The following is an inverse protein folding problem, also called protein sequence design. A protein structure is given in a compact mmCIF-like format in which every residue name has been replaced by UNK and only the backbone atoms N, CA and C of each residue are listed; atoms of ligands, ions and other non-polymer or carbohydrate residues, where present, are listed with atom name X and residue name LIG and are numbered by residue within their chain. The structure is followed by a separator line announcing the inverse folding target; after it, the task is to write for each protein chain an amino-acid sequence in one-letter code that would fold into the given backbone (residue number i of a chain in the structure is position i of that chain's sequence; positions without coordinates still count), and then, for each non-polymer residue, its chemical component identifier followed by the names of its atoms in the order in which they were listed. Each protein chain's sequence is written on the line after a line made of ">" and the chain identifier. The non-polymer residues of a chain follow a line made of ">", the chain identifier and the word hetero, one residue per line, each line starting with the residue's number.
data_IF_750838066411
#
_entry.id   IF_750838066411
#
_cell.length_a   1.000
_cell.length_b   1.000
_cell.length_c   1.000
_cell.angle_alpha   90.00
_cell.angle_beta   90.00
_cell.angle_gamma   90.00
#
_symmetry.space_group_name_H-M   'P 1'
#
loop_
_entity.id
_entity.type
_entity.pdbx_description
1 polymer ?
#
# COMPACT_ATOMS: atom_id res chain seq x y z
N UNK A 1 23.75 5.99 39.29
CA UNK A 1 22.37 6.27 39.58
C UNK A 1 21.82 5.50 39.21
N UNK A 2 20.78 4.41 40.09
CA UNK A 2 20.37 3.02 39.29
C UNK A 2 18.95 3.45 38.32
N UNK A 3 19.33 3.10 36.95
CA UNK A 3 18.55 3.19 35.82
C UNK A 3 17.11 2.10 36.33
N UNK A 4 15.86 3.02 36.61
CA UNK A 4 14.77 2.04 36.67
C UNK A 4 14.16 1.42 35.67
N UNK A 5 14.10 0.16 36.03
CA UNK A 5 13.37 -1.01 35.05
C UNK A 5 11.98 -0.72 34.36
N UNK A 6 12.55 -0.49 32.79
CA UNK A 6 11.20 -0.18 32.26
C UNK A 6 9.97 -1.33 32.56
N UNK A 7 9.03 -0.85 32.10
CA UNK A 7 7.99 -1.95 31.76
C UNK A 7 8.27 -2.37 30.25
N UNK A 8 7.66 -3.22 29.88
CA UNK A 8 7.60 -4.23 28.81
C UNK A 8 7.06 -2.92 27.45
N UNK A 9 6.08 -2.24 27.68
CA UNK A 9 5.72 -1.17 26.61
C UNK A 9 6.81 -0.14 27.00
N UNK A 10 7.12 0.74 27.89
CA UNK A 10 8.12 1.53 28.19
C UNK A 10 9.64 1.30 27.08
N UNK A 11 9.59 0.00 27.34
CA UNK A 11 10.83 -0.84 26.58
C UNK A 11 10.55 -0.89 25.06
N UNK A 12 9.39 -0.92 24.76
CA UNK A 12 9.08 -1.08 23.37
C UNK A 12 9.29 0.30 22.55
N UNK A 13 8.46 1.15 23.29
CA UNK A 13 8.45 2.39 22.83
C UNK A 13 10.09 2.71 22.89
N UNK A 14 11.46 2.72 23.90
CA UNK A 14 12.49 3.15 24.14
C UNK A 14 12.91 2.43 22.81
N UNK A 15 12.38 1.20 22.18
CA UNK A 15 13.68 0.49 21.28
C UNK A 15 12.93 1.57 19.60
N UNK A 16 11.70 1.93 19.69
CA UNK A 16 10.64 2.34 18.53
C UNK A 16 11.92 4.23 18.75
N UNK A 17 12.04 4.55 19.60
CA UNK A 17 12.67 5.77 19.92
C UNK A 17 14.17 6.06 18.94
N UNK A 18 14.66 5.14 19.65
CA UNK A 18 16.13 4.49 19.18
C UNK A 18 16.34 4.15 17.50
N UNK A 19 15.58 3.23 17.13
CA UNK A 19 15.23 2.96 16.28
C UNK A 19 14.79 4.19 14.85
N UNK A 20 13.82 4.94 15.38
CA UNK A 20 13.54 6.10 14.83
C UNK A 20 14.62 7.32 14.65
N UNK A 21 15.97 7.79 15.31
CA UNK A 21 16.67 8.28 15.83
C UNK A 21 18.08 7.90 14.63
N UNK A 22 18.30 6.39 14.94
CA UNK A 22 19.08 5.93 13.30
C UNK A 22 18.60 5.99 12.31
N UNK A 23 17.76 6.03 11.99
CA UNK A 23 16.87 6.41 10.69
C UNK A 23 17.45 7.90 10.29
N UNK A 24 17.23 8.77 11.18
CA UNK A 24 16.98 9.98 11.23
C UNK A 24 18.87 10.89 10.65
N UNK A 25 19.42 10.16 11.79
CA UNK A 25 20.99 10.70 11.22
C UNK A 25 21.41 10.16 9.83
N UNK A 26 21.04 8.64 9.70
CA UNK A 26 21.11 7.86 8.34
C UNK A 26 20.53 9.00 7.22
N UNK A 27 19.48 9.44 7.49
CA UNK A 27 18.49 10.84 6.58
C UNK A 27 19.62 11.63 6.49
N UNK A 28 20.25 12.61 7.32
CA UNK A 28 21.01 13.41 7.58
C UNK A 28 22.44 13.32 6.64
N UNK A 29 22.80 11.99 6.57
CA UNK A 29 24.03 11.62 6.13
C UNK A 29 24.16 11.21 4.45
N UNK A 30 22.96 11.36 4.05
CA UNK A 30 22.40 10.89 2.72
C UNK A 30 22.21 8.79 2.11
N UNK A 31 22.70 8.44 3.50
CA UNK A 31 22.48 6.89 3.27
C UNK A 31 21.34 6.58 2.79
N UNK A 32 20.26 6.83 2.89
CA UNK A 32 18.81 6.44 3.15
C UNK A 32 18.54 5.67 1.69
N UNK A 33 18.15 4.63 0.92
CA UNK A 33 18.12 3.63 -0.23
C UNK A 33 16.54 3.35 0.53
N UNK A 34 15.28 3.68 0.06
CA UNK A 34 13.96 2.87 0.33
C UNK A 34 13.79 1.76 -0.98
N UNK A 35 14.85 1.53 -2.04
CA UNK A 35 14.98 0.60 -3.52
C UNK A 35 15.17 -0.38 -3.05
N UNK A 36 16.50 -1.03 -4.03
CA UNK A 36 17.12 -1.88 -3.90
C UNK A 36 18.44 -0.95 -3.37
N UNK A 37 18.96 -1.82 -2.42
CA UNK A 37 20.47 -0.90 -1.67
C UNK A 37 21.26 -0.98 -2.74
N UNK A 38 22.37 -0.21 -3.18
CA UNK A 38 23.39 0.01 -3.91
C UNK A 38 24.30 -0.79 -3.86
N UNK A 39 25.23 -1.09 -5.05
CA UNK A 39 25.98 -2.41 -4.98
C UNK A 39 27.08 -2.43 -4.28
N UNK A 40 27.54 -1.20 -3.93
CA UNK A 40 28.72 -0.53 -2.82
C UNK A 40 28.45 -0.24 -1.64
N UNK A 41 27.20 -0.59 -1.08
CA UNK A 41 26.39 0.00 0.01
C UNK A 41 27.15 -1.06 1.42
N UNK A 42 27.92 -0.87 2.42
CA UNK A 42 28.38 -1.50 3.67
C UNK A 42 27.10 -1.75 3.84
N UNK A 43 27.60 -2.90 4.73
CA UNK A 43 26.12 -4.30 5.55
C UNK A 43 25.97 -3.41 6.58
N UNK A 44 26.55 -1.90 7.20
CA UNK A 44 26.16 -1.50 7.64
C UNK A 44 25.10 -0.54 7.88
N UNK A 45 25.24 0.10 6.12
CA UNK A 45 24.20 0.65 5.55
C UNK A 45 23.22 -0.03 5.00
N UNK A 46 23.56 -1.32 4.44
CA UNK A 46 21.95 -2.10 4.39
C UNK A 46 21.02 -2.47 5.13
N UNK A 47 21.57 -2.59 6.69
CA UNK A 47 21.20 -2.80 7.84
C UNK A 47 20.27 -1.75 8.30
N UNK A 48 20.87 -0.74 7.89
CA UNK A 48 20.23 1.08 8.44
C UNK A 48 19.14 1.21 7.63
N UNK A 49 19.19 0.50 5.76
CA UNK A 49 18.13 0.99 5.41
C UNK A 49 17.08 -0.30 5.38
N UNK A 50 17.44 -1.30 5.63
CA UNK A 50 16.41 -1.98 5.79
C UNK A 50 15.66 -1.72 7.22
N UNK A 51 16.02 -1.24 8.49
CA UNK A 51 15.62 -0.75 9.21
C UNK A 51 14.48 0.58 8.51
N UNK A 52 15.38 1.28 7.83
CA UNK A 52 14.35 2.88 7.61
C UNK A 52 13.29 2.33 6.77
N UNK A 53 13.31 1.09 5.77
CA UNK A 53 12.21 0.40 5.13
C UNK A 53 11.60 -0.16 5.73
N UNK A 54 11.76 -0.61 7.29
CA UNK A 54 10.73 -1.37 7.96
C UNK A 54 9.85 -0.40 9.07
N UNK A 55 10.64 0.95 8.97
CA UNK A 55 10.01 2.25 10.04
C UNK A 55 8.99 3.10 9.10
N UNK A 56 9.17 2.84 7.54
CA UNK A 56 8.50 3.60 6.85
C UNK A 56 7.21 2.81 6.29
N UNK A 57 6.96 1.56 6.87
CA UNK A 57 5.81 0.28 6.62
C UNK A 57 5.14 1.09 7.60
N UNK A 58 3.38 1.25 6.95
CA UNK A 58 2.38 1.22 7.65
C UNK A 58 1.55 -0.26 7.71
N UNK A 59 1.09 -0.52 9.03
CA UNK A 59 0.58 -1.23 9.14
C UNK A 59 -0.47 -1.66 8.97
N UNK A 60 -1.45 -2.69 8.40
CA UNK A 60 -2.55 -2.53 7.96
C UNK A 60 -3.77 -3.60 7.91
N UNK A 61 -4.64 -3.98 8.05
CA UNK A 61 -5.26 -5.49 7.81
C UNK A 61 -5.23 -6.15 6.67
N UNK A 62 -4.79 -7.43 6.79
CA UNK A 62 -4.03 -7.74 5.81
C UNK A 62 -3.11 -7.68 5.24
N UNK A 63 -2.11 -6.57 6.04
CA UNK A 63 -0.57 -6.74 5.30
C UNK A 63 0.41 -7.92 5.56
N UNK A 64 0.27 -8.95 6.28
CA UNK A 64 0.82 -10.38 5.92
C UNK A 64 1.26 -10.15 7.13
N UNK A 65 1.28 -9.39 8.63
CA UNK A 65 1.99 -9.14 9.69
C UNK A 65 1.95 -9.93 11.00
N UNK A 66 0.20 -10.40 10.46
CA UNK A 66 0.21 -10.55 12.35
C UNK A 66 -0.64 -12.07 11.65
N UNK A 67 -0.43 -13.41 12.29
CA UNK A 67 -0.64 -14.59 12.30
C UNK A 67 -2.08 -14.60 11.49
N UNK A 68 -3.19 -14.55 10.61
CA UNK A 68 -4.07 -14.40 9.99
C UNK A 68 -3.75 -15.39 8.35
N UNK A 69 -2.70 -16.02 8.39
CA UNK A 69 -1.57 -15.85 7.54
C UNK A 69 -1.66 -17.57 6.44
N UNK A 70 -2.48 -17.78 6.58
CA UNK A 70 -2.66 -18.91 5.50
C UNK A 70 -3.13 -18.41 3.99
N UNK A 71 -3.08 -17.32 4.05
CA UNK A 71 -3.61 -16.24 2.34
C UNK A 71 -2.41 -15.87 2.03
N UNK A 72 -2.57 -15.73 0.80
CA UNK A 72 -1.49 -15.84 -0.29
C UNK A 72 -1.56 -14.35 -0.68
N UNK A 73 -0.63 -13.43 -0.72
CA UNK A 73 -0.35 -12.33 -1.29
C UNK A 73 -0.95 -11.84 -2.78
N UNK A 74 -1.87 -10.76 -2.61
CA UNK A 74 -2.02 -11.04 -3.92
C UNK A 74 -1.49 -9.59 -4.96
N UNK A 75 -0.58 -9.87 -6.06
CA UNK A 75 -0.31 -9.02 -6.78
C UNK A 75 -1.26 -7.84 -7.13
N UNK A 76 -1.25 -6.32 -7.21
CA UNK A 76 -2.29 -6.00 -7.73
C UNK A 76 -1.48 -4.91 -8.81
N UNK A 77 -1.88 -4.68 -9.95
CA UNK A 77 -2.01 -3.99 -11.43
C UNK A 77 -1.90 -1.91 -10.48
N UNK A 78 -3.19 -2.33 -9.76
CA UNK A 78 -3.65 -0.71 -9.44
C UNK A 78 -4.75 -1.05 -8.44
N UNK A 79 -5.21 0.21 -7.70
CA UNK A 79 -6.34 -0.02 -7.11
C UNK A 79 -7.46 0.99 -7.32
N UNK A 80 -8.26 1.37 -6.94
CA UNK A 80 -9.50 2.77 -7.65
C UNK A 80 -10.31 2.01 -5.93
N UNK A 81 -10.84 3.66 -5.27
CA UNK A 81 -11.43 3.75 -4.03
C UNK A 81 -12.53 4.81 -4.11
N UNK A 82 -13.68 4.04 -4.23
CA UNK A 82 -15.10 4.90 -4.40
C UNK A 82 -15.83 4.62 -2.99
N UNK A 83 -16.30 6.28 -2.68
CA UNK A 83 -16.66 6.31 -1.37
C UNK A 83 -17.54 7.40 -1.17
N UNK A 84 -18.88 7.96 -0.60
CA UNK A 84 -19.21 9.12 -0.63
C UNK A 84 -18.56 10.25 0.00
N UNK A 85 -18.98 11.16 -1.37
CA UNK A 85 -17.65 12.47 -0.90
C UNK A 85 -16.01 12.05 -1.09
N UNK A 86 -16.25 10.68 -2.02
CA UNK A 86 -14.18 10.60 -2.08
C UNK A 86 -14.50 9.73 -3.42
N UNK A 87 -14.46 10.70 -4.65
CA UNK A 87 -14.18 9.98 -6.17
C UNK A 87 -13.05 10.15 -6.46
N UNK A 88 -12.38 9.34 -7.52
CA UNK A 88 -11.51 9.69 -8.44
C UNK A 88 -11.81 10.73 -8.95
N UNK A 89 -10.95 12.06 -9.20
CA UNK A 89 -11.06 12.96 -10.02
C UNK A 89 -11.36 13.38 -11.24
N UNK A 90 -10.83 11.82 -11.97
CA UNK A 90 -11.17 11.92 -13.34
C UNK A 90 -12.38 10.81 -13.89
N UNK A 91 -13.46 10.52 -12.39
CA UNK A 91 -14.83 10.44 -13.02
C UNK A 91 -15.77 10.91 -12.90
N UNK A 92 -16.29 11.57 -13.97
CA UNK A 92 -16.96 12.20 -13.75
C UNK A 92 -18.84 11.79 -13.64
N UNK A 93 -18.63 10.77 -12.70
CA UNK A 93 -20.02 10.11 -11.80
C UNK A 93 -20.00 10.57 -10.36
N UNK A 94 -21.06 10.43 -9.55
CA UNK A 94 -21.77 10.55 -8.56
C UNK A 94 -21.04 8.52 -7.63
N UNK A 95 -21.53 8.45 -6.71
CA UNK A 95 -20.77 7.15 -6.06
C UNK A 95 -22.10 6.30 -6.59
N UNK A 96 -22.97 6.18 -6.14
CA UNK A 96 -24.22 6.07 -6.48
C UNK A 96 -24.43 5.95 -8.47
N UNK A 97 -23.76 6.37 -9.29
CA UNK A 97 -23.58 6.24 -10.32
C UNK A 97 -22.48 5.26 -10.88
N UNK A 98 -21.39 5.71 -9.80
CA UNK A 98 -20.52 4.12 -10.45
C UNK A 98 -20.69 2.67 -9.99
N UNK A 99 -20.87 2.89 -8.50
CA UNK A 99 -21.89 1.37 -8.47
C UNK A 99 -22.69 0.98 -8.48
N UNK A 100 -23.93 1.58 -9.18
CA UNK A 100 -24.49 0.92 -10.50
C UNK A 100 -23.97 0.59 -11.65
N UNK A 101 -23.08 1.19 -12.13
CA UNK A 101 -22.30 1.32 -13.57
C UNK A 101 -21.15 -0.25 -13.18
N UNK A 102 -21.12 -0.51 -11.73
CA UNK A 102 -19.93 -1.82 -11.25
C UNK A 102 -21.10 -2.76 -10.93
N UNK A 103 -22.33 -2.87 -11.02
CA UNK A 103 -23.39 -3.69 -10.49
C UNK A 103 -23.44 -3.86 -8.83
N UNK A 104 -22.91 -3.29 -7.84
CA UNK A 104 -22.97 -3.07 -6.60
C UNK A 104 -23.53 -2.22 -6.14
N UNK A 105 -24.29 -2.67 -4.54
CA UNK A 105 -25.65 -2.24 -4.00
C UNK A 105 -24.14 -0.99 -3.25
N UNK A 106 -24.46 -0.02 -3.07
CA UNK A 106 -23.83 1.27 -2.12
C UNK A 106 -23.80 1.37 -1.23
N UNK A 107 -22.98 1.55 -0.61
CA UNK A 107 -22.30 1.12 1.36
C UNK A 107 -21.73 2.15 1.73
N UNK A 108 -21.82 2.40 3.01
CA UNK A 108 -21.38 4.01 3.73
C UNK A 108 -20.04 3.92 3.62
N UNK A 109 -19.64 2.84 3.63
CA UNK A 109 -18.00 2.69 3.73
C UNK A 109 -17.18 2.95 2.64
N UNK A 110 -18.19 2.44 1.50
CA UNK A 110 -17.25 2.50 0.11
C UNK A 110 -17.46 0.98 -0.69
N UNK A 111 -15.89 1.28 -1.91
CA UNK A 111 -15.97 0.18 -2.37
C UNK A 111 -14.41 0.33 -3.02
N UNK A 112 -13.52 -0.98 -2.56
CA UNK A 112 -12.15 -0.91 -3.17
C UNK A 112 -12.33 -1.81 -4.47
N UNK A 113 -11.52 -1.28 -5.71
CA UNK A 113 -11.95 -1.81 -6.80
C UNK A 113 -9.82 -2.88 -6.81
N UNK A 114 -9.65 -3.54 -6.86
CA UNK A 114 -8.37 -4.59 -6.87
C UNK A 114 -8.74 -4.72 -8.39
N UNK A 115 -7.11 -3.95 -8.75
CA UNK A 115 -7.21 -4.46 -10.55
C UNK A 115 -5.83 -5.69 -10.66
N UNK A 116 -6.36 -6.95 -10.80
CA UNK A 116 -5.10 -7.58 -11.01
C UNK A 116 -5.24 -8.56 -12.01
N UNK A 117 -4.69 -9.73 -12.05
CA UNK A 117 -4.29 -10.66 -13.39
C UNK A 117 -4.93 -11.87 -12.07
N UNK A 118 -6.25 -12.63 -13.24
CA UNK A 118 -6.63 -13.81 -13.23
C UNK A 118 -6.08 -14.95 -13.50
N UNK A 119 -6.62 -15.97 -13.24
CA UNK A 119 -5.83 -17.22 -14.14
C UNK A 119 -5.97 -17.15 -15.54
N UNK A 120 -4.28 -17.49 -16.00
CA UNK A 120 -4.26 -17.42 -17.52
C UNK A 120 -3.24 -15.89 -17.69
N UNK A 121 -3.24 -15.36 -16.83
CA UNK A 121 -2.95 -13.76 -16.66
C UNK A 121 -3.67 -12.69 -17.42
N UNK A 122 -5.03 -13.35 -17.21
CA UNK A 122 -6.12 -12.33 -17.53
C UNK A 122 -6.34 -10.93 -17.13
N UNK A 123 -6.25 -10.02 -17.37
CA UNK A 123 -7.20 -8.85 -16.53
C UNK A 123 -8.61 -9.07 -15.76
N UNK A 124 -8.31 -8.85 -14.58
CA UNK A 124 -9.85 -9.01 -13.69
C UNK A 124 -9.56 -7.55 -12.86
N UNK A 125 -11.05 -7.40 -12.36
CA UNK A 125 -11.06 -6.43 -10.96
C UNK A 125 -11.82 -7.16 -10.26
N UNK A 126 -11.23 -7.17 -8.68
CA UNK A 126 -12.30 -7.53 -7.90
C UNK A 126 -13.08 -6.40 -7.47
N UNK A 127 -14.23 -6.23 -6.95
CA UNK A 127 -14.94 -5.70 -6.32
C UNK A 127 -14.99 -5.77 -4.70
N UNK A 128 -14.13 -5.28 -3.53
CA UNK A 128 -14.00 -5.92 -2.55
C UNK A 128 -14.59 -4.67 -1.34
N UNK A 129 -15.11 -4.60 -0.16
CA UNK A 129 -15.35 -4.53 1.18
C UNK A 129 -14.39 -3.98 1.62
N UNK A 130 -13.23 -4.61 1.05
CA UNK A 130 -11.72 -4.25 2.03
C UNK A 130 -11.35 -2.88 2.05
N UNK A 131 -12.07 -1.64 2.63
CA UNK A 131 -11.75 -0.37 2.55
C UNK A 131 -10.55 0.10 3.11
N UNK A 132 -10.59 -0.31 4.12
CA UNK A 132 -9.12 0.11 5.18
C UNK A 132 -7.93 -0.30 4.75
N UNK A 133 -7.89 -1.86 4.57
CA UNK A 133 -7.12 -2.57 3.88
C UNK A 133 -6.62 -1.70 2.58
N UNK A 134 -7.18 -1.25 1.61
CA UNK A 134 -6.96 -0.87 0.75
C UNK A 134 -6.77 0.57 1.23
N UNK A 135 -6.74 1.67 1.97
CA UNK A 135 -5.83 2.77 2.59
C UNK A 135 -4.54 2.75 2.79
N UNK A 136 -4.48 1.62 3.82
CA UNK A 136 -3.48 1.66 4.31
C UNK A 136 -2.58 0.58 3.34
N UNK A 137 -2.61 0.32 2.52
CA UNK A 137 -2.23 0.15 0.81
C UNK A 137 -1.71 1.14 0.06
N UNK A 138 -2.56 1.92 -0.05
CA UNK A 138 -2.19 3.46 -0.41
C UNK A 138 -1.12 4.36 0.24
N UNK A 139 -1.29 3.95 1.34
CA UNK A 139 -0.40 4.88 2.21
C UNK A 139 0.79 4.27 1.91
N UNK A 140 1.08 2.84 2.26
CA UNK A 140 1.99 2.36 1.88
C UNK A 140 3.10 2.81 0.37
N UNK A 141 2.30 2.92 -0.76
CA UNK A 141 2.43 2.97 -1.93
C UNK A 141 2.61 4.65 -2.50
N UNK A 142 2.60 5.45 -1.00
CA UNK A 142 2.33 6.85 -1.11
C UNK A 142 3.84 7.23 -0.72
N UNK A 143 4.04 5.98 -0.16
CA UNK A 143 5.81 6.42 0.70
C UNK A 143 6.69 5.69 -0.46
N UNK A 144 6.32 4.67 -1.20
CA UNK A 144 6.87 4.14 -1.82
C UNK A 144 6.99 2.30 -1.78
N UNK A 145 6.28 2.17 -0.62
CA UNK A 145 6.76 0.91 -0.40
C UNK A 145 5.84 0.19 -1.14
N UNK A 146 6.34 -1.29 -1.83
CA UNK A 146 6.17 -2.22 -2.60
C UNK A 146 5.10 -3.10 -1.62
N UNK A 147 4.17 -2.81 -1.19
CA UNK A 147 3.37 -3.75 -0.20
C UNK A 147 1.84 -4.24 -0.99
N UNK A 148 1.50 -5.47 -0.68
CA UNK A 148 0.57 -6.25 -1.80
C UNK A 148 -0.59 -6.74 -0.07
N UNK A 149 -1.69 -6.66 -0.44
CA UNK A 149 -2.76 -7.28 0.20
C UNK A 149 -2.53 -8.53 0.63
N UNK A 150 -3.26 -9.74 1.71
CA UNK A 150 -3.52 -10.90 0.94
C UNK A 150 -4.70 -10.98 0.38
N UNK A 151 -5.04 -11.63 -0.32
CA UNK A 151 -5.66 -12.32 -0.91
C UNK A 151 -7.47 -12.22 0.29
N UNK A 152 -8.28 -11.47 -0.57
CA UNK A 152 -9.57 -11.14 0.42
C UNK A 152 -10.69 -12.16 0.44
N UNK A 153 -11.26 -12.29 1.38
CA UNK A 153 -11.86 -13.18 2.38
C UNK A 153 -13.01 -13.60 0.52
N UNK A 154 -13.54 -14.52 0.69
CA UNK A 154 -14.67 -14.45 -0.01
C UNK A 154 -15.89 -14.00 0.45
N UNK A 155 -15.56 -13.42 1.54
CA UNK A 155 -16.82 -12.49 2.27
C UNK A 155 -16.80 -11.16 2.10
N UNK A 156 -15.48 -10.79 1.59
CA UNK A 156 -15.52 -9.31 1.10
C UNK A 156 -15.16 -9.47 -0.42
N UNK A 157 -15.36 -9.92 -1.64
CA UNK A 157 -15.47 -9.95 -2.37
C UNK A 157 -17.46 -9.98 -2.92
N UNK A 158 -17.49 -8.84 -3.57
CA UNK A 158 -19.15 -8.43 -3.94
C UNK A 158 -19.37 -9.03 -5.72
N UNK A 159 -17.98 -8.87 -5.79
CA UNK A 159 -17.98 -9.37 -7.86
C UNK A 159 -17.10 -9.73 -8.33
N UNK A 160 -16.15 -10.14 -9.38
CA UNK A 160 -15.15 -10.26 -9.78
C UNK A 160 -15.94 -9.54 -11.96
N UNK A 161 -15.05 -8.88 -12.13
CA UNK A 161 -15.21 -7.95 -13.65
C UNK A 161 -13.76 -8.93 -14.71
N UNK A 162 -13.91 -8.83 -15.82
CA UNK A 162 -13.30 -8.80 -16.56
C UNK A 162 -12.87 -7.55 -17.23
N UNK A 163 -11.80 -7.11 -17.42
CA UNK A 163 -10.56 -5.75 -17.27
C UNK A 163 -9.91 -5.02 -16.49
N UNK A 164 -9.92 -4.14 -16.54
CA UNK A 164 -9.40 -3.61 -15.01
C UNK A 164 -9.87 -2.26 -15.63
N UNK A 165 -10.17 -1.99 -14.25
CA UNK A 165 -11.31 -0.79 -13.94
C UNK A 165 -10.41 0.30 -13.55
N UNK A 166 -10.47 1.62 -14.38
CA UNK A 166 -9.79 2.82 -14.98
C UNK A 166 -11.25 4.17 -14.60
N UNK A 167 -10.04 5.11 -13.98
CA UNK A 167 -8.79 5.53 -13.56
C UNK A 167 -8.16 4.48 -12.22
N UNK A 168 -6.94 4.58 -11.83
CA UNK A 168 -6.55 3.95 -11.04
C UNK A 168 -5.67 4.30 -10.32
N UNK A 169 -5.02 4.10 -8.95
CA UNK A 169 -3.22 4.44 -8.26
C UNK A 169 -2.88 3.41 -8.61
N UNK A 170 -1.85 3.16 -9.30
CA UNK A 170 -0.54 1.74 -9.87
C UNK A 170 -0.12 1.60 -8.74
N UNK A 171 0.38 0.17 -8.11
CA UNK A 171 1.08 -0.39 -7.77
C UNK A 171 2.22 -0.27 -8.06
N UNK A 172 3.62 0.28 -6.87
CA UNK A 172 5.09 0.44 -7.38
C UNK A 172 5.33 -0.35 -8.39
N UNK A 173 5.21 -1.68 -8.19
CA UNK A 173 5.33 -2.66 -9.17
C UNK A 173 4.88 -2.78 -10.21
N UNK A 174 3.70 -2.56 -10.12
CA UNK A 174 3.27 -2.26 -11.89
C UNK A 174 3.49 -1.45 -12.89
N UNK A 175 3.93 -0.04 -11.86
CA UNK A 175 4.85 1.29 -12.31
C UNK A 175 6.06 0.68 -13.12
N UNK A 176 6.70 0.21 -12.40
CA UNK A 176 8.09 -0.40 -12.83
C UNK A 176 8.36 -1.31 -13.72
N UNK A 177 7.41 -2.74 -14.02
CA UNK A 177 6.85 -3.82 -14.76
C UNK A 177 6.38 -3.05 -16.24
N UNK A 178 5.21 -2.17 -16.17
CA UNK A 178 4.61 -1.75 -17.27
C UNK A 178 5.24 -0.09 -17.98
N UNK A 179 5.39 0.57 -17.20
CA UNK A 179 6.01 1.74 -17.92
C UNK A 179 4.99 2.86 -18.09
N UNK A 180 3.84 2.33 -17.15
CA UNK A 180 2.59 3.14 -17.36
C UNK A 180 3.06 4.10 -16.11
N UNK A 181 2.81 5.37 -16.05
CA UNK A 181 3.07 6.46 -15.38
C UNK A 181 2.09 6.93 -14.75
N UNK A 182 1.93 7.23 -13.39
CA UNK A 182 0.83 7.33 -12.41
C UNK A 182 0.32 8.79 -12.89
N UNK A 183 -1.05 9.12 -13.74
CA UNK A 183 -1.58 9.98 -13.81
C UNK A 183 -0.65 11.34 -12.61
N UNK A 184 -1.11 11.17 -11.45
CA UNK A 184 -0.72 11.91 -10.43
C UNK A 184 0.88 12.50 -10.66
N UNK A 185 1.53 11.67 -11.13
CA UNK A 185 3.05 12.36 -11.36
C UNK A 185 3.65 13.56 -11.84
N UNK A 186 2.41 13.78 -12.32
CA UNK A 186 2.79 14.62 -13.90
C UNK A 186 2.79 16.44 -13.01
N UNK A 187 2.64 16.49 -11.91
CA UNK A 187 2.95 17.82 -11.18
C UNK A 187 4.37 18.14 -10.64
N UNK A 188 5.69 17.52 -10.30
CA UNK A 188 6.91 17.92 -9.61
C UNK A 188 7.89 17.72 -10.85
N UNK A 189 7.77 18.44 -12.28
CA UNK A 189 9.06 18.21 -13.00
C UNK A 189 8.77 19.72 -14.11
N UNK A 190 8.48 20.59 -13.46
CA UNK A 190 8.58 21.81 -14.22
C UNK A 190 8.95 22.95 -12.69
N UNK A 191 10.17 23.27 -12.38
CA UNK A 191 11.30 24.25 -11.93
C UNK A 191 12.11 23.94 -11.61
#
# INVERSE_FOLDING_TARGET
>A
MTRRALTQSEYLSEVERLAREVRSAASDEGWLCYGHDPDDATTLQRAVNALARALQHHHFPGDGCVEEEDRPLLELAGVVLIRPGVMPAALDETYEQACLRIGVEPRGEGWALWNTWGNGQSRITMVVSAVDTTEGLLANWARGVDAAPVQPLPSQVALIQQGWAGPMTLSPRAVKRTGLLDPAVKRASTL
#
